data_IF_836338448368
#
_entry.id   IF_836338448368
#
_cell.length_a   1.000
_cell.length_b   1.000
_cell.length_c   1.000
_cell.angle_alpha   90.00
_cell.angle_beta   90.00
_cell.angle_gamma   90.00
#
_symmetry.space_group_name_H-M   'P 1'
#
loop_
_entity.id
_entity.type
_entity.pdbx_description
1 polymer ?
#
# COMPACT_ATOMS: atom_id res chain seq x y z
N UNK A 1 31.21 -11.62 -12.07
CA UNK A 1 29.91 -10.30 -12.12
C UNK A 1 29.90 -8.75 -10.65
N UNK A 2 29.73 -7.91 -11.72
CA UNK A 2 29.51 -6.80 -10.96
C UNK A 2 28.86 -6.45 -9.39
N UNK A 3 28.19 -6.99 -8.80
CA UNK A 3 27.72 -6.85 -7.39
C UNK A 3 27.75 -5.57 -6.98
N UNK A 4 28.53 -5.58 -6.28
CA UNK A 4 29.43 -4.29 -5.25
C UNK A 4 28.88 -2.92 -6.08
N UNK A 5 28.85 -3.14 -7.77
CA UNK A 5 28.41 -1.67 -7.97
C UNK A 5 27.37 -1.34 -7.69
N UNK A 6 26.36 -2.57 -7.54
CA UNK A 6 24.82 -1.93 -7.38
C UNK A 6 24.47 -0.97 -6.32
N UNK A 7 25.78 -1.39 -5.73
CA UNK A 7 25.53 -0.77 -3.81
C UNK A 7 25.40 1.16 -3.98
N UNK A 8 25.89 1.41 -5.08
CA UNK A 8 26.21 2.49 -5.50
C UNK A 8 24.64 3.49 -5.74
N UNK A 9 23.63 2.74 -6.00
CA UNK A 9 21.53 2.71 -6.17
C UNK A 9 21.88 3.20 -5.02
N UNK A 10 21.68 4.12 -4.34
CA UNK A 10 21.22 4.60 -3.60
C UNK A 10 19.60 5.05 -3.52
N UNK A 11 18.91 4.99 -4.16
CA UNK A 11 17.35 4.54 -5.04
C UNK A 11 15.84 3.97 -4.15
N UNK A 12 15.54 3.61 -3.85
CA UNK A 12 14.74 2.66 -3.06
C UNK A 12 14.29 1.67 -4.31
N UNK A 13 13.61 2.29 -5.29
CA UNK A 13 13.84 1.23 -6.29
C UNK A 13 14.77 1.33 -7.73
N UNK A 14 14.73 1.00 -8.70
CA UNK A 14 15.76 1.41 -9.79
C UNK A 14 14.71 0.64 -11.05
N UNK A 15 15.36 1.16 -12.32
CA UNK A 15 14.92 0.96 -13.45
C UNK A 15 15.66 0.12 -14.26
N UNK A 16 16.22 -0.85 -15.44
CA UNK A 16 16.63 -1.58 -16.55
C UNK A 16 18.14 0.13 -16.68
N UNK A 17 17.08 1.45 -16.94
CA UNK A 17 18.12 2.28 -17.09
C UNK A 17 18.83 2.88 -16.11
N UNK A 18 18.86 3.23 -15.04
CA UNK A 18 19.32 2.75 -13.60
C UNK A 18 20.69 2.19 -13.81
N UNK A 19 20.34 0.81 -14.05
CA UNK A 19 21.18 -0.07 -13.98
C UNK A 19 21.99 -0.25 -14.78
N UNK A 20 21.93 0.02 -16.03
CA UNK A 20 22.81 0.47 -17.40
C UNK A 20 23.23 1.94 -17.07
N UNK A 21 23.48 2.62 -16.85
CA UNK A 21 23.89 3.98 -15.89
C UNK A 21 25.48 3.60 -14.85
N UNK A 22 24.37 2.69 -13.60
CA UNK A 22 25.44 2.40 -12.90
C UNK A 22 26.60 0.86 -13.50
N UNK A 23 26.21 0.59 -14.30
CA UNK A 23 27.56 -0.61 -14.74
C UNK A 23 27.90 0.03 -16.10
N UNK A 24 27.72 0.77 -16.53
CA UNK A 24 28.78 1.41 -17.72
C UNK A 24 28.15 0.75 -19.00
N UNK A 25 27.03 -0.13 -19.18
CA UNK A 25 26.44 -0.58 -20.32
C UNK A 25 25.05 -0.62 -21.26
N UNK A 26 25.13 -0.97 -22.27
CA UNK A 26 23.74 -0.94 -23.12
C UNK A 26 22.42 -1.17 -22.34
N UNK A 27 21.53 -0.49 -23.00
CA UNK A 27 20.17 -0.31 -22.09
C UNK A 27 19.47 -1.94 -22.51
N UNK A 28 19.80 -2.61 -23.42
CA UNK A 28 19.25 -4.24 -23.91
C UNK A 28 20.05 -4.82 -23.27
N UNK A 29 21.57 -4.87 -23.09
CA UNK A 29 22.09 -5.36 -21.47
C UNK A 29 21.97 -5.51 -20.72
N UNK A 30 21.85 -4.23 -20.26
CA UNK A 30 20.62 -3.72 -18.66
C UNK A 30 19.64 -4.60 -18.49
N UNK A 31 18.47 -4.66 -19.62
CA UNK A 31 17.13 -5.74 -19.07
C UNK A 31 17.62 -7.07 -18.98
N UNK A 32 18.79 -7.85 -19.84
CA UNK A 32 18.78 -9.30 -19.76
C UNK A 32 19.50 -9.44 -18.39
N UNK A 33 20.35 -8.24 -18.13
CA UNK A 33 21.23 -8.21 -16.93
C UNK A 33 20.22 -8.25 -15.81
N UNK A 34 19.13 -7.50 -15.71
CA UNK A 34 17.82 -7.41 -14.56
C UNK A 34 17.41 -8.56 -15.03
N UNK A 35 17.06 -9.47 -15.35
CA UNK A 35 16.24 -10.44 -15.45
C UNK A 35 17.26 -12.09 -15.15
N UNK A 36 18.51 -11.77 -15.09
CA UNK A 36 19.74 -12.51 -14.86
C UNK A 36 19.74 -12.37 -13.56
N UNK A 37 19.65 -11.23 -12.40
CA UNK A 37 19.91 -10.89 -11.34
C UNK A 37 18.56 -11.24 -10.53
N UNK A 38 17.72 -11.07 -11.18
CA UNK A 38 16.71 -11.29 -10.59
C UNK A 38 16.67 -12.57 -10.35
N UNK A 39 17.01 -13.99 -11.31
CA UNK A 39 16.76 -15.06 -10.92
C UNK A 39 17.88 -15.56 -10.36
N UNK A 40 19.06 -14.43 -10.08
CA UNK A 40 20.09 -14.80 -8.98
C UNK A 40 19.55 -14.94 -7.69
N UNK A 41 18.53 -13.80 -7.35
CA UNK A 41 18.02 -13.37 -5.98
C UNK A 41 19.05 -11.49 -5.65
N UNK A 42 19.67 -11.39 -6.29
CA UNK A 42 20.67 -10.22 -6.00
C UNK A 42 19.59 -9.16 -6.20
N UNK A 43 18.15 -8.73 -7.18
CA UNK A 43 17.37 -7.70 -6.90
C UNK A 43 16.17 -8.31 -6.73
N UNK A 44 15.18 -7.82 -6.60
CA UNK A 44 13.57 -7.86 -6.37
C UNK A 44 12.81 -7.38 -7.40
N UNK A 45 12.15 -7.57 -8.33
CA UNK A 45 11.48 -7.25 -9.26
C UNK A 45 9.71 -6.90 -8.48
N UNK A 46 9.59 -5.68 -8.14
CA UNK A 46 8.63 -5.56 -8.04
C UNK A 46 7.09 -4.77 -9.06
N UNK A 47 7.78 -4.48 -9.74
CA UNK A 47 6.73 -4.22 -11.28
C UNK A 47 7.94 -4.25 -12.40
N UNK A 48 7.30 -4.19 -13.57
CA UNK A 48 7.61 -4.02 -14.75
C UNK A 48 8.65 -2.99 -14.95
N UNK A 49 9.87 -3.40 -15.06
CA UNK A 49 11.03 -2.24 -14.94
C UNK A 49 11.11 -1.20 -13.64
N UNK A 50 11.08 -2.27 -12.55
CA UNK A 50 11.04 -1.68 -11.10
C UNK A 50 11.70 -2.36 -10.74
N UNK A 51 13.16 -2.35 -9.96
CA UNK A 51 13.64 -3.17 -9.75
C UNK A 51 14.28 -2.54 -8.16
N UNK A 52 14.64 -3.40 -6.80
CA UNK A 52 14.87 -3.09 -5.41
C UNK A 52 15.94 -4.33 -5.32
N UNK A 53 17.30 -3.64 -4.89
CA UNK A 53 17.95 -4.61 -4.39
C UNK A 53 18.08 -5.34 -3.10
N UNK A 54 18.43 -7.02 -3.13
CA UNK A 54 17.85 -8.02 -2.14
C UNK A 54 17.98 -7.57 -0.92
N UNK A 55 19.27 -7.16 -0.62
CA UNK A 55 19.90 -6.64 0.74
C UNK A 55 18.67 -5.46 1.01
N UNK A 56 18.30 -4.39 0.73
CA UNK A 56 17.49 -3.15 0.89
C UNK A 56 15.95 -3.61 0.82
N UNK A 57 15.28 -4.97 -0.10
CA UNK A 57 14.15 -5.42 0.63
C UNK A 57 13.91 -5.81 1.50
N UNK A 58 15.02 -6.92 2.05
CA UNK A 58 14.79 -7.35 3.03
C UNK A 58 14.07 -6.53 4.35
N UNK A 59 15.19 -5.68 4.20
CA UNK A 59 15.30 -4.44 5.77
C UNK A 59 14.44 -2.97 5.09
N UNK A 60 13.04 -2.72 4.07
CA UNK A 60 12.41 -2.07 4.30
C UNK A 60 11.44 -2.21 5.51
N UNK A 61 11.64 -0.10 5.74
CA UNK A 61 10.69 0.07 6.65
C UNK A 61 8.78 -0.08 6.27
N UNK A 62 8.24 0.04 6.95
CA UNK A 62 6.68 0.32 7.02
C UNK A 62 6.53 1.00 6.21
N UNK A 63 6.81 2.53 6.29
CA UNK A 63 6.59 3.20 5.59
C UNK A 63 7.55 3.15 3.57
N UNK A 64 8.27 2.62 3.87
CA UNK A 64 9.18 2.71 2.12
C UNK A 64 8.29 1.18 1.61
N UNK A 65 7.90 0.25 2.39
CA UNK A 65 6.93 -0.65 2.28
C UNK A 65 5.05 -0.17 1.06
N UNK A 66 5.16 1.40 1.97
CA UNK A 66 3.78 2.12 1.73
C UNK A 66 4.11 2.62 0.48
N UNK A 67 5.59 3.06 -0.05
CA UNK A 67 6.11 3.71 -1.03
C UNK A 67 5.51 2.89 -2.08
N UNK A 68 6.18 1.83 -2.27
CA UNK A 68 6.48 0.37 -3.16
C UNK A 68 4.88 0.00 -3.79
N UNK A 69 3.71 -0.01 -2.63
CA UNK A 69 2.30 -0.52 -2.63
C UNK A 69 1.86 0.92 -3.80
N UNK A 70 2.15 1.97 -3.23
CA UNK A 70 1.37 3.55 -4.41
C UNK A 70 2.06 2.92 -6.29
N UNK A 71 3.24 2.28 -5.91
CA UNK A 71 3.94 2.16 -7.43
C UNK A 71 3.17 1.18 -8.10
N UNK A 72 2.86 0.09 -7.23
CA UNK A 72 2.28 -1.02 -7.44
C UNK A 72 1.23 -0.91 -8.35
N UNK A 73 0.43 -0.28 -7.67
CA UNK A 73 -0.90 0.31 -8.42
C UNK A 73 -1.60 1.83 -8.78
N UNK A 74 -1.33 2.16 -9.37
CA UNK A 74 -1.38 3.56 -9.49
C UNK A 74 -2.70 3.92 -10.59
N UNK A 75 -3.97 5.23 -10.14
CA UNK A 75 -3.65 5.64 -8.43
C UNK A 75 -4.21 4.73 -7.43
N UNK A 76 -3.38 4.90 -6.45
CA UNK A 76 -3.80 3.95 -4.78
C UNK A 76 -3.42 4.73 -4.05
N UNK A 77 -3.85 4.31 -2.82
CA UNK A 77 -3.43 5.40 -1.12
C UNK A 77 -3.62 3.67 -0.06
N UNK A 78 -2.62 3.79 0.91
CA UNK A 78 -2.86 2.87 1.74
C UNK A 78 -3.65 3.01 2.58
N UNK A 79 -5.17 2.42 3.17
CA UNK A 79 -5.57 2.10 3.96
C UNK A 79 -5.89 1.14 4.44
N UNK A 80 -7.54 1.22 5.18
CA UNK A 80 -7.88 -0.28 5.75
C UNK A 80 -7.24 -0.78 7.28
N UNK A 81 -7.24 -1.83 7.56
CA UNK A 81 -6.33 -2.13 8.99
C UNK A 81 -5.18 -2.09 9.04
N UNK A 82 -3.99 -1.39 7.32
CA UNK A 82 -2.89 -1.27 7.41
C UNK A 82 -2.80 0.61 7.51
N UNK A 83 -3.32 1.11 7.67
CA UNK A 83 -3.90 2.80 7.63
C UNK A 83 -4.57 2.64 9.23
N UNK A 84 -5.35 1.62 9.65
CA UNK A 84 -5.32 1.65 11.04
C UNK A 84 -4.65 1.67 12.16
N UNK A 85 -3.91 0.75 11.66
CA UNK A 85 -2.33 -0.06 12.42
C UNK A 85 -1.62 1.24 12.40
N UNK A 86 -1.17 1.70 11.60
CA UNK A 86 -0.46 2.57 11.07
C UNK A 86 -0.49 4.04 12.44
N UNK A 87 -1.66 4.49 12.78
CA UNK A 87 -1.93 5.49 13.66
C UNK A 87 -2.69 4.91 14.92
N UNK A 88 -2.15 3.60 15.11
CA UNK A 88 -2.62 2.83 16.40
C UNK A 88 -3.93 2.93 16.74
N UNK A 89 -4.76 2.56 15.95
CA UNK A 89 -6.46 2.53 15.71
C UNK A 89 -7.00 0.84 16.10
N UNK A 90 -5.72 0.30 15.53
CA UNK A 90 -6.15 -1.17 15.60
C UNK A 90 -5.20 -1.83 15.99
N UNK A 91 -5.22 -3.03 16.82
CA UNK A 91 -4.25 -3.62 17.62
C UNK A 91 -4.37 -5.12 16.39
N UNK A 92 -4.84 -5.27 15.50
CA UNK A 92 -4.71 -6.23 13.96
C UNK A 92 -3.41 -5.51 13.66
N UNK A 93 -2.28 -5.84 14.02
CA UNK A 93 -0.94 -5.76 12.84
C UNK A 93 -1.07 -7.08 12.11
N UNK A 94 -0.95 -6.90 10.97
CA UNK A 94 -0.59 -7.76 10.23
C UNK A 94 0.97 -7.71 9.11
N UNK A 95 2.23 -8.49 9.91
CA UNK A 95 3.36 -8.35 8.70
C UNK A 95 3.27 -9.07 8.30
N UNK A 96 4.24 -7.82 7.08
CA UNK A 96 4.34 -8.42 5.55
C UNK A 96 3.08 -8.25 4.30
N UNK A 97 1.95 -7.95 5.21
CA UNK A 97 0.57 -7.26 4.16
C UNK A 97 0.44 -5.99 4.27
N UNK A 98 0.20 -5.35 3.20
CA UNK A 98 -0.44 -4.19 2.96
C UNK A 98 -1.23 -3.83 2.47
N UNK A 99 -2.42 -3.13 2.94
CA UNK A 99 -3.62 -2.55 2.17
C UNK A 99 -3.89 -1.65 1.70
N UNK A 100 -4.49 -1.38 0.25
CA UNK A 100 -4.42 -0.23 -0.40
C UNK A 100 -5.88 -0.04 -0.74
N UNK A 101 -6.59 1.57 -0.67
CA UNK A 101 -7.29 1.43 -1.37
C UNK A 101 -7.40 2.19 -2.97
N UNK A 102 -7.74 1.42 -4.17
CA UNK A 102 -7.25 1.76 -5.46
C UNK A 102 -8.80 2.17 -6.15
N UNK A 103 -8.41 3.01 -7.81
CA UNK A 103 -9.34 3.23 -8.71
C UNK A 103 -9.77 2.12 -9.62
N UNK A 104 -8.72 1.17 -9.71
CA UNK A 104 -8.65 0.35 -11.12
C UNK A 104 -9.72 -1.19 -10.69
N UNK A 105 -8.48 -1.58 -10.38
CA UNK A 105 -9.34 -3.04 -10.02
C UNK A 105 -9.37 -3.71 -8.40
N UNK A 106 -9.78 -3.77 -8.03
CA UNK A 106 -9.30 -5.06 -7.03
C UNK A 106 -8.33 -6.34 -7.34
N UNK A 107 -7.18 -6.42 -6.72
CA UNK A 107 -5.94 -7.26 -6.78
C UNK A 107 -4.73 -7.27 -5.71
N UNK A 108 -4.76 -8.72 -5.94
CA UNK A 108 -3.34 -8.93 -5.02
C UNK A 108 -1.93 -8.98 -5.64
N UNK A 109 -1.34 -8.93 -5.09
CA UNK A 109 0.04 -9.10 -5.73
C UNK A 109 1.19 -9.55 -4.52
N UNK A 110 1.54 -10.31 -4.86
CA UNK A 110 2.26 -11.14 -4.12
C UNK A 110 4.15 -10.74 -4.75
N UNK A 111 5.15 -10.70 -3.46
CA UNK A 111 6.44 -10.18 -3.72
C UNK A 111 7.18 -10.38 -2.96
N UNK A 112 7.85 -11.57 -3.04
CA UNK A 112 8.74 -12.69 -2.59
C UNK A 112 7.78 -13.16 -1.40
N UNK A 113 7.76 -12.54 0.27
CA UNK A 113 6.97 -13.37 1.39
C UNK A 113 6.00 -12.04 1.52
N UNK A 114 6.00 -10.71 0.56
CA UNK A 114 5.29 -9.45 0.85
C UNK A 114 3.89 -10.15 0.08
N UNK A 115 2.95 -9.22 0.83
CA UNK A 115 1.19 -9.55 0.01
C UNK A 115 1.08 -7.91 0.45
N UNK A 116 0.89 -7.45 -1.14
CA UNK A 116 -0.22 -6.10 -1.87
C UNK A 116 -1.39 -6.14 -1.94
N UNK A 117 -2.22 -5.92 -1.08
CA UNK A 117 -3.50 -6.20 -1.39
C UNK A 117 -4.27 -4.50 -2.11
N UNK A 118 -4.76 -4.88 -2.66
CA UNK A 118 -5.34 -3.52 -3.49
C UNK A 118 -7.26 -3.60 -3.90
N UNK A 119 -8.06 -2.72 -3.30
CA UNK A 119 -9.45 -2.52 -2.81
C UNK A 119 -9.69 -1.70 -3.52
N UNK A 120 -10.69 -2.07 -4.77
CA UNK A 120 -11.00 -1.32 -5.93
C UNK A 120 -12.19 -0.02 -5.01
N UNK A 121 -12.65 1.26 -4.67
CA UNK A 121 -13.17 1.66 -4.42
C UNK A 121 -14.13 2.63 -5.41
N UNK A 122 -15.04 3.20 -5.54
CA UNK A 122 -15.75 4.24 -6.22
C UNK A 122 -15.16 5.28 -6.74
N UNK A 123 -15.11 6.08 -7.01
CA UNK A 123 -14.41 7.17 -7.92
C UNK A 123 -15.11 8.45 -6.99
N UNK A 124 -15.95 8.39 -6.57
CA UNK A 124 -16.52 9.26 -5.20
C UNK A 124 -16.16 9.34 -4.30
N UNK A 125 -15.96 7.86 -4.18
CA UNK A 125 -15.03 7.95 -2.29
C UNK A 125 -13.51 7.99 -2.74
N UNK A 126 -12.67 8.24 -3.55
CA UNK A 126 -11.55 8.39 -3.88
C UNK A 126 -10.66 9.85 -3.42
N UNK A 127 -11.10 10.40 -2.14
CA UNK A 127 -10.30 11.09 -1.39
C UNK A 127 -10.07 10.99 0.35
N UNK A 128 -9.49 12.34 0.63
CA UNK A 128 -9.05 12.12 1.95
C UNK A 128 -8.13 10.99 2.66
N UNK A 129 -7.59 11.22 1.89
CA UNK A 129 -6.25 10.94 1.72
C UNK A 129 -5.13 12.37 2.26
N UNK A 130 -3.63 11.51 2.83
CA UNK A 130 -2.54 12.97 2.78
C UNK A 130 -1.64 11.96 1.90
N UNK A 131 -0.46 13.03 1.72
CA UNK A 131 1.31 12.81 0.94
C UNK A 131 2.10 12.68 2.26
N UNK A 132 2.43 11.76 2.94
CA UNK A 132 3.58 11.99 3.91
C UNK A 132 4.81 11.04 3.14
N UNK A 133 5.51 11.87 3.45
CA UNK A 133 6.70 11.81 2.92
C UNK A 133 6.86 11.14 1.31
N UNK A 134 6.73 10.33 1.06
CA UNK A 134 6.78 9.50 -0.22
C UNK A 134 5.76 8.51 -0.34
N UNK A 135 4.63 8.23 0.30
CA UNK A 135 3.52 7.56 -0.53
C UNK A 135 2.10 8.30 0.17
N UNK A 136 0.94 7.55 -0.21
CA UNK A 136 -0.13 8.35 0.00
C UNK A 136 -1.06 7.67 1.12
N UNK A 137 -1.56 8.29 2.44
CA UNK A 137 -2.04 7.23 2.96
C UNK A 137 -3.63 8.26 3.60
N UNK A 138 -4.62 7.14 3.90
CA UNK A 138 -5.74 7.58 4.29
C UNK A 138 -5.75 7.84 5.43
N UNK A 139 -6.40 9.56 5.65
CA UNK A 139 -7.08 9.59 7.15
C UNK A 139 -7.38 9.10 8.12
N UNK A 140 -6.94 9.00 9.30
CA UNK A 140 -7.53 7.98 10.15
C UNK A 140 -9.50 7.38 10.16
N UNK A 141 -10.18 8.52 9.33
CA UNK A 141 -11.51 8.15 10.01
C UNK A 141 -11.95 7.80 8.38
N UNK A 142 -11.16 8.19 7.47
CA UNK A 142 -10.62 7.49 5.94
C UNK A 142 -10.88 6.13 5.93
N UNK A 143 -9.83 5.57 6.39
CA UNK A 143 -9.07 3.78 6.73
C UNK A 143 -10.60 3.19 7.39
N UNK A 144 -10.77 3.50 8.21
CA UNK A 144 -12.05 3.73 8.74
C UNK A 144 -13.34 3.13 8.00
N UNK A 145 -13.18 4.56 7.49
CA UNK A 145 -15.03 4.21 6.19
C UNK A 145 -14.66 3.85 5.36
N UNK A 146 -13.51 3.23 4.65
CA UNK A 146 -13.36 2.47 3.48
C UNK A 146 -13.61 0.81 3.88
N UNK A 147 -12.89 0.78 5.23
CA UNK A 147 -13.20 -0.76 5.70
C UNK A 147 -14.54 -1.11 5.99
N UNK A 148 -15.29 0.19 6.28
CA UNK A 148 -16.48 -0.21 6.51
C UNK A 148 -17.57 0.00 5.21
N UNK A 149 -16.98 0.59 4.27
CA UNK A 149 -17.75 0.79 2.80
C UNK A 149 -17.68 -0.91 2.13
N UNK A 150 -16.44 -1.44 2.47
CA UNK A 150 -16.36 -2.81 1.67
C UNK A 150 -16.96 -4.11 2.51
N UNK A 151 -16.88 -3.50 3.65
CA UNK A 151 -17.28 -4.44 4.97
C UNK A 151 -18.84 -4.94 4.41
N UNK A 152 -19.79 -3.75 4.31
CA UNK A 152 -20.77 -3.62 3.77
C UNK A 152 -21.38 -4.07 2.85
N UNK A 153 -20.21 -4.28 1.77
CA UNK A 153 -20.45 -4.49 0.22
C UNK A 153 -20.01 -5.90 0.24
N UNK A 154 -20.10 -6.80 1.24
CA UNK A 154 -19.09 -8.05 1.78
C UNK A 154 -17.85 -8.22 1.15
N UNK A 155 -17.45 -7.28 0.62
CA UNK A 155 -16.05 -7.76 -0.32
C UNK A 155 -14.91 -7.10 0.82
N UNK A 156 -14.78 -7.23 1.65
CA UNK A 156 -13.64 -6.70 3.32
C UNK A 156 -14.17 -7.39 4.51
N UNK A 157 -13.55 -7.81 5.32
CA UNK A 157 -14.24 -8.31 6.57
C UNK A 157 -12.79 -7.42 7.68
N UNK A 158 -13.88 -6.15 8.48
CA UNK A 158 -12.67 -5.61 9.68
C UNK A 158 -13.77 -6.33 10.56
N UNK A 159 -12.45 -7.06 11.16
CA UNK A 159 -12.64 -6.75 13.25
C UNK A 159 -12.91 -5.30 13.90
N UNK A 160 -14.35 -4.99 13.84
CA UNK A 160 -14.32 -4.00 14.52
C UNK A 160 -14.10 -4.11 15.70
N UNK A 161 -13.44 -4.89 16.76
CA UNK A 161 -13.55 -5.43 18.22
C UNK A 161 -12.29 -4.96 18.43
N UNK A 162 -11.39 -4.91 17.10
CA UNK A 162 -10.12 -5.02 17.11
C UNK A 162 -9.92 -3.25 16.96
N UNK A 163 -10.51 -2.42 16.79
CA UNK A 163 -10.59 -1.05 16.49
C UNK A 163 -11.01 0.15 17.87
N UNK A 164 -10.04 0.86 18.25
CA UNK A 164 -10.78 1.96 19.38
C UNK A 164 -11.07 3.00 18.65
N UNK A 165 -12.79 3.03 18.95
CA UNK A 165 -13.12 4.05 18.14
C UNK A 165 -13.51 5.19 18.78
N UNK A 166 -12.35 5.36 20.18
CA UNK A 166 -12.43 6.79 20.70
C UNK A 166 -11.20 7.44 20.44
N UNK A 167 -10.43 6.87 19.17
CA UNK A 167 -9.22 7.40 18.39
C UNK A 167 -9.87 8.50 17.41
N UNK A 168 -11.23 8.00 17.05
CA UNK A 168 -11.93 8.53 15.49
C UNK A 168 -12.68 9.49 16.13
N UNK A 169 -12.11 10.74 15.19
CA UNK A 169 -13.46 12.18 15.25
C UNK A 169 -14.84 11.73 14.76
N UNK A 170 -15.61 11.29 15.74
CA UNK A 170 -17.10 11.10 14.92
C UNK A 170 -17.97 11.86 14.16
N UNK A 171 -17.30 13.54 14.68
CA UNK A 171 -17.95 14.48 13.61
C UNK A 171 -17.61 14.52 12.77
N UNK A 172 -15.91 14.12 11.77
CA UNK A 172 -15.69 13.82 10.65
C UNK A 172 -15.84 12.90 10.06
N UNK A 173 -16.16 11.74 10.60
CA UNK A 173 -16.76 10.40 9.89
C UNK A 173 -18.04 10.70 9.79
N UNK A 174 -19.28 11.07 10.42
CA UNK A 174 -20.85 11.79 9.71
C UNK A 174 -20.63 12.37 8.61
N UNK A 175 -19.55 13.32 8.68
CA UNK A 175 -19.35 14.53 7.61
C UNK A 175 -19.37 13.98 6.21
N UNK A 176 -18.54 13.20 6.22
CA UNK A 176 -18.10 12.03 5.12
C UNK A 176 -18.94 11.19 4.90
N UNK A 177 -19.93 10.91 5.70
CA UNK A 177 -20.62 9.62 5.29
C UNK A 177 -22.04 10.41 5.03
N UNK A 178 -22.24 11.59 4.48
CA UNK A 178 -23.36 12.34 3.87
C UNK A 178 -23.02 11.95 2.01
N UNK A 179 -22.03 11.62 1.82
CA UNK A 179 -21.68 11.08 0.48
C UNK A 179 -22.42 9.30 0.29
N UNK A 180 -22.33 8.87 1.17
CA UNK A 180 -22.37 7.39 1.53
C UNK A 180 -24.04 7.06 1.37
N UNK A 181 -23.68 6.07 1.20
CA UNK A 181 -25.32 5.13 1.35
C UNK A 181 -25.64 4.87 2.62
N UNK A 182 -27.08 5.38 2.90
CA UNK A 182 -27.56 5.55 4.07
C UNK A 182 -27.50 3.84 4.84
N UNK A 183 -27.19 2.96 4.71
CA UNK A 183 -26.84 1.88 5.34
C UNK A 183 -25.39 2.11 5.75
N UNK A 184 -24.79 2.10 5.27
CA UNK A 184 -23.27 2.72 6.23
C UNK A 184 -23.16 3.50 7.68
N UNK A 185 -24.25 4.52 7.39
CA UNK A 185 -24.29 5.43 8.18
C UNK A 185 -25.05 4.55 9.94
N UNK A 186 -26.54 3.41 9.36
CA UNK A 186 -27.31 3.26 10.29
C UNK A 186 -25.73 2.10 10.88
N UNK A 187 -25.06 1.35 10.14
CA UNK A 187 -24.01 0.40 10.94
C UNK A 187 -22.90 1.41 11.92
N UNK A 188 -22.64 2.69 11.19
CA UNK A 188 -22.13 3.56 12.27
C UNK A 188 -22.67 3.77 13.03
N UNK A 189 -24.06 4.04 13.22
CA UNK A 189 -24.67 4.56 14.83
C UNK A 189 -24.15 3.34 15.41
N UNK A 190 -24.57 2.14 14.99
CA UNK A 190 -25.01 1.14 16.11
C UNK A 190 -23.81 0.70 16.28
N UNK A 191 -22.61 0.96 15.74
CA UNK A 191 -21.01 0.92 16.41
C UNK A 191 -20.60 1.63 17.69
N UNK A 192 -21.20 3.26 17.56
CA UNK A 192 -20.96 4.46 18.87
C UNK A 192 -22.06 3.86 19.59
N UNK A 193 -23.28 3.32 19.61
CA UNK A 193 -24.25 2.96 20.82
C UNK A 193 -23.44 1.92 21.85
N UNK A 194 -22.77 1.10 20.93
CA UNK A 194 -22.17 0.32 22.07
C UNK A 194 -21.30 1.10 22.93
#
# INVERSE_FOLDING_TARGET
MRYQDLLKIKKLYFSALDLASCLGIGFDSAKVTCARYTKAGFIVRIKRNFYILRERWDRLSSEELFSVANILEVPSYISFTTALSYYEISTQVQRDFIESACMRRTKSVSIAVRQFEFFKIKNLYYNSFVKKENFFIATPEKAFIDSLYLTVLGKYKLDTSAVDLDKLNKNKIEKMLKTYPARIRKLMESLWKR
#
